data_IF_113387316011
#
_entry.id   IF_113387316011
#
_cell.length_a   1.000
_cell.length_b   1.000
_cell.length_c   1.000
_cell.angle_alpha   90.00
_cell.angle_beta   90.00
_cell.angle_gamma   90.00
#
_symmetry.space_group_name_H-M   'P 1'
#
loop_
_entity.id
_entity.type
_entity.pdbx_description
1 polymer ?
#
# COMPACT_ATOMS: atom_id res chain seq x y z
N UNK A 1 -9.14 -22.16 24.49
CA UNK A 1 -9.64 -22.56 24.24
C UNK A 1 -8.08 -22.64 23.11
N UNK A 2 -7.94 -23.25 21.92
CA UNK A 2 -6.93 -23.47 21.39
C UNK A 2 -6.72 -22.27 20.43
N UNK A 3 -7.87 -21.28 19.79
CA UNK A 3 -7.51 -20.12 19.47
C UNK A 3 -7.10 -18.84 19.87
N UNK A 4 -7.26 -18.62 21.47
CA UNK A 4 -7.01 -17.97 21.91
C UNK A 4 -5.32 -17.45 22.33
N UNK A 5 -5.06 -18.75 22.22
CA UNK A 5 -3.00 -19.06 22.34
C UNK A 5 -2.16 -18.50 21.17
N UNK A 6 -2.66 -18.84 20.03
CA UNK A 6 -2.26 -18.63 18.82
C UNK A 6 -2.44 -16.73 18.28
N UNK A 7 -3.38 -16.05 19.28
CA UNK A 7 -3.55 -14.55 19.04
C UNK A 7 -2.67 -13.68 19.55
N UNK A 8 -2.34 -14.34 20.84
CA UNK A 8 -1.32 -13.67 22.14
C UNK A 8 0.53 -13.99 21.26
N UNK A 9 0.47 -15.06 20.63
CA UNK A 9 1.94 -15.08 20.20
C UNK A 9 1.86 -14.83 18.70
N UNK A 10 1.02 -14.43 18.35
CA UNK A 10 1.59 -13.74 16.95
C UNK A 10 2.08 -12.56 16.59
N UNK A 11 3.13 -12.20 16.20
CA UNK A 11 4.22 -10.78 15.40
C UNK A 11 3.77 -10.58 14.20
N UNK A 12 3.05 -9.54 14.97
CA UNK A 12 2.57 -8.69 13.31
C UNK A 12 3.96 -7.23 12.71
N UNK A 13 3.79 -7.20 11.66
CA UNK A 13 4.64 -5.38 10.94
C UNK A 13 3.57 -4.61 9.87
N UNK A 14 3.70 -4.08 10.00
CA UNK A 14 2.41 -3.06 8.16
C UNK A 14 3.61 -1.40 8.80
N UNK A 15 4.35 -2.19 7.11
CA UNK A 15 4.80 -1.02 6.66
C UNK A 15 4.18 -0.09 5.52
N UNK A 16 3.98 1.12 5.88
CA UNK A 16 3.60 2.03 4.85
C UNK A 16 4.99 3.15 3.82
N UNK A 17 4.63 2.71 2.51
CA UNK A 17 5.83 3.25 1.35
C UNK A 17 5.12 4.51 1.05
N UNK A 18 5.72 5.84 1.29
CA UNK A 18 5.28 7.19 0.45
C UNK A 18 5.12 6.76 -1.29
N UNK A 19 3.79 7.90 -1.40
CA UNK A 19 3.56 7.85 -2.98
C UNK A 19 5.08 8.44 -3.21
N UNK A 20 5.56 9.19 -2.97
CA UNK A 20 7.17 9.67 -3.80
C UNK A 20 8.46 8.31 -3.82
N UNK A 21 8.03 8.05 -2.50
CA UNK A 21 8.74 6.53 -2.57
C UNK A 21 8.63 5.33 -3.74
N UNK A 22 7.36 5.43 -4.25
CA UNK A 22 6.78 4.69 -5.33
C UNK A 22 7.18 5.37 -6.51
N UNK A 23 6.98 6.54 -6.71
CA UNK A 23 7.35 7.24 -7.80
C UNK A 23 8.95 7.54 -8.68
N UNK A 24 9.85 7.42 -7.05
CA UNK A 24 11.38 7.11 -7.52
C UNK A 24 11.62 5.53 -7.63
N UNK A 25 10.79 4.54 -7.74
CA UNK A 25 11.37 3.36 -7.10
C UNK A 25 10.92 2.15 -8.20
N UNK A 26 9.30 3.07 -8.49
CA UNK A 26 8.30 2.12 -9.02
C UNK A 26 7.53 0.94 -7.76
N UNK A 27 6.30 1.06 -8.28
CA UNK A 27 5.67 -0.07 -7.34
C UNK A 27 6.20 -1.64 -7.14
N UNK A 28 6.83 -1.94 -8.27
CA UNK A 28 6.84 -3.59 -7.75
C UNK A 28 8.60 -3.69 -6.74
N UNK A 29 9.17 -2.53 -7.30
CA UNK A 29 10.54 -2.48 -6.33
C UNK A 29 10.44 -1.68 -4.53
N UNK A 30 9.21 -0.69 -4.94
CA UNK A 30 8.43 0.17 -3.40
C UNK A 30 7.96 -1.45 -2.51
N UNK A 31 7.19 -2.45 -3.00
CA UNK A 31 6.64 -3.29 -2.60
C UNK A 31 7.52 -4.64 -2.08
N UNK A 32 8.41 -4.75 -3.00
CA UNK A 32 9.49 -5.61 -2.69
C UNK A 32 10.69 -5.30 -1.26
N UNK A 33 10.42 -4.04 -1.50
CA UNK A 33 11.54 -3.47 -0.04
C UNK A 33 10.84 -3.16 1.33
N UNK A 34 8.87 -2.64 0.89
CA UNK A 34 8.16 -2.77 1.98
C UNK A 34 7.86 -4.22 2.92
N UNK A 35 8.26 -5.34 1.99
CA UNK A 35 7.38 -7.06 2.46
C UNK A 35 8.90 -6.73 3.42
N UNK A 36 10.26 -6.88 2.96
CA UNK A 36 11.00 -6.84 3.26
C UNK A 36 11.44 -6.10 5.14
N UNK A 37 11.02 -4.88 4.41
CA UNK A 37 11.21 -4.03 6.17
C UNK A 37 10.02 -4.66 7.11
N UNK A 38 9.03 -5.17 6.37
CA UNK A 38 7.90 -5.59 7.68
C UNK A 38 8.23 -6.60 8.14
N UNK A 39 9.16 -7.88 7.31
CA UNK A 39 9.56 -8.87 7.92
C UNK A 39 10.79 -8.62 8.84
N UNK A 40 11.54 -7.66 8.70
CA UNK A 40 13.09 -7.22 9.73
C UNK A 40 12.57 -6.35 10.78
N UNK A 41 11.06 -5.72 10.74
CA UNK A 41 10.32 -5.20 11.74
C UNK A 41 9.80 -6.41 12.63
N UNK A 42 9.88 -7.91 11.97
CA UNK A 42 9.02 -8.29 13.17
C UNK A 42 9.60 -8.52 14.80
N UNK A 43 8.85 -8.51 15.38
CA UNK A 43 9.88 -8.67 16.93
C UNK A 43 10.39 -10.22 17.06
N UNK A 44 9.78 -11.15 16.77
CA UNK A 44 10.62 -12.69 16.42
C UNK A 44 10.38 -12.86 15.11
N UNK A 45 11.73 -13.16 14.78
CA UNK A 45 12.96 -13.74 13.51
C UNK A 45 11.73 -14.91 12.71
N UNK A 46 11.40 -14.55 12.19
CA UNK A 46 10.69 -15.96 11.42
C UNK A 46 11.68 -17.16 10.66
N UNK A 47 11.17 -18.36 10.90
CA UNK A 47 12.50 -19.04 10.58
C UNK A 47 11.86 -19.57 8.86
N UNK A 48 10.70 -19.51 8.31
CA UNK A 48 10.35 -19.37 7.24
C UNK A 48 9.13 -18.32 6.62
N UNK A 49 9.20 -18.05 5.07
CA UNK A 49 8.06 -16.90 4.81
C UNK A 49 7.75 -17.36 3.78
N UNK A 50 6.04 -16.98 3.96
CA UNK A 50 5.42 -16.97 2.69
C UNK A 50 4.96 -16.00 1.98
N UNK A 51 5.36 -15.30 0.69
CA UNK A 51 4.87 -14.61 0.22
C UNK A 51 3.99 -14.39 -0.83
N UNK A 52 2.92 -13.38 -1.21
CA UNK A 52 1.88 -13.74 -2.09
C UNK A 52 3.04 -13.34 -3.48
N UNK A 53 2.64 -13.95 -4.42
CA UNK A 53 2.88 -14.01 -6.24
C UNK A 53 4.42 -13.85 -6.41
N UNK A 54 5.56 -12.87 -5.67
CA UNK A 54 6.82 -12.30 -5.46
C UNK A 54 7.81 -13.16 -4.47
N UNK A 55 9.31 -13.54 -5.36
CA UNK A 55 9.79 -13.70 -3.88
C UNK A 55 10.78 -12.37 -3.59
N UNK A 56 11.06 -12.45 -2.46
CA UNK A 56 11.60 -11.11 -1.84
C UNK A 56 13.14 -11.42 -2.16
N UNK A 57 13.70 -10.55 -2.49
CA UNK A 57 15.39 -10.53 -3.09
C UNK A 57 16.22 -10.07 -1.59
N UNK A 58 17.30 -10.65 -1.26
CA UNK A 58 17.75 -10.21 -0.23
C UNK A 58 17.60 -10.48 1.30
N UNK A 59 16.46 -11.16 1.17
CA UNK A 59 15.84 -12.46 2.71
C UNK A 59 17.20 -13.59 2.48
N UNK A 60 17.88 -13.96 4.07
CA UNK A 60 18.20 -14.56 4.24
C UNK A 60 17.54 -15.82 4.71
N UNK A 61 16.42 -15.80 5.37
CA UNK A 61 15.15 -16.83 5.55
C UNK A 61 14.77 -17.44 4.50
N UNK A 62 14.76 -18.62 4.24
CA UNK A 62 13.99 -19.46 3.30
C UNK A 62 12.33 -18.69 2.43
N UNK A 63 12.19 -18.60 1.82
CA UNK A 63 11.11 -18.41 1.35
C UNK A 63 10.27 -19.39 0.15
N UNK A 64 8.75 -19.05 0.05
CA UNK A 64 8.07 -20.02 -1.07
C UNK A 64 6.86 -18.25 -1.34
N UNK A 65 7.21 -17.99 -2.59
CA UNK A 65 5.78 -17.73 -3.48
C UNK A 65 5.01 -18.23 -3.93
N UNK A 66 4.13 -17.89 -3.55
CA UNK A 66 2.38 -18.39 -3.86
C UNK A 66 1.79 -17.44 -4.57
N UNK A 67 1.61 -18.27 -5.66
CA UNK A 67 0.51 -17.07 -6.54
C UNK A 67 -0.70 -17.48 -6.05
N UNK A 68 -1.60 -16.03 -5.81
CA UNK A 68 -3.03 -16.37 -5.30
C UNK A 68 -3.14 -16.47 -3.79
N UNK A 69 -1.54 -16.16 -3.23
CA UNK A 69 -1.71 -16.92 -1.70
C UNK A 69 -2.59 -16.34 -0.85
N UNK A 70 -3.07 -15.01 -0.91
CA UNK A 70 -4.33 -14.71 -0.24
C UNK A 70 -5.73 -15.69 0.00
N UNK A 71 -5.63 -16.71 -0.76
CA UNK A 71 -6.51 -17.61 -1.08
C UNK A 71 -6.00 -18.30 -0.97
N UNK A 72 -5.06 -19.11 -1.11
CA UNK A 72 -4.26 -20.52 0.12
C UNK A 72 -3.87 -20.38 1.15
N UNK A 73 -3.20 -19.35 1.20
CA UNK A 73 -2.25 -19.52 2.57
C UNK A 73 -3.38 -18.20 3.36
N UNK A 74 -2.66 -19.30 4.82
CA UNK A 74 -4.10 -18.58 6.21
C UNK A 74 -3.12 -17.20 6.49
N UNK A 75 -2.05 -17.38 6.32
CA UNK A 75 -1.24 -16.59 6.92
C UNK A 75 -0.78 -14.83 5.80
N UNK A 76 -0.93 -15.49 5.05
CA UNK A 76 -0.84 -14.33 3.74
C UNK A 76 -2.07 -14.14 3.77
N UNK A 77 -3.46 -14.62 3.68
CA UNK A 77 -5.30 -13.97 3.73
C UNK A 77 -5.05 -12.64 5.37
N UNK A 78 -4.16 -13.16 6.27
CA UNK A 78 -4.21 -12.42 7.13
C UNK A 78 -3.31 -10.71 7.00
N UNK A 79 -2.42 -11.22 6.82
CA UNK A 79 -1.01 -10.36 6.00
C UNK A 79 -2.10 -9.38 5.70
N UNK A 80 -2.45 -9.81 4.60
CA UNK A 80 -3.11 -8.61 3.23
C UNK A 80 -4.79 -8.17 3.84
N UNK A 81 -5.16 -8.70 4.91
CA UNK A 81 -6.13 -7.62 5.45
C UNK A 81 -5.75 -6.93 6.50
N UNK A 82 -4.63 -7.00 7.08
CA UNK A 82 -3.69 -6.28 7.93
C UNK A 82 -3.73 -5.22 7.28
N UNK A 83 -2.60 -5.34 6.27
CA UNK A 83 -1.80 -4.14 5.68
C UNK A 83 -3.47 -3.13 4.90
N UNK A 84 -4.01 -3.86 4.27
CA UNK A 84 -5.71 -3.45 3.58
C UNK A 84 -5.97 -2.04 4.67
N UNK A 85 -6.42 -3.11 5.88
CA UNK A 85 -7.52 -2.26 7.01
C UNK A 85 -6.40 -0.96 7.36
N UNK A 86 -4.94 -1.30 7.71
CA UNK A 86 -3.99 -0.19 8.07
C UNK A 86 -4.34 0.91 6.82
N UNK A 87 -4.18 0.44 5.41
CA UNK A 87 -3.82 1.63 4.59
C UNK A 87 -5.56 2.16 4.62
N UNK A 88 -6.56 2.02 4.49
CA UNK A 88 -7.81 2.60 4.19
C UNK A 88 -8.01 3.60 5.50
N UNK A 89 -7.36 3.00 6.71
CA UNK A 89 -7.64 4.34 8.46
C UNK A 89 -6.66 4.84 7.79
N UNK A 90 -5.25 4.68 7.02
CA UNK A 90 -4.01 5.74 6.42
C UNK A 90 -4.91 6.92 5.59
N UNK A 91 -5.64 6.43 4.63
CA UNK A 91 -6.20 7.01 3.64
C UNK A 91 -7.46 8.00 4.42
N UNK A 92 -7.85 7.24 5.25
CA UNK A 92 -9.74 8.34 6.05
C UNK A 92 -8.82 9.02 6.75
N UNK A 93 -7.65 9.27 7.40
CA UNK A 93 -7.64 10.12 8.01
C UNK A 93 -6.64 11.27 6.89
N UNK A 94 -6.43 10.87 6.04
CA UNK A 94 -5.49 11.74 4.81
C UNK A 94 -6.71 12.59 4.01
N UNK A 95 -7.94 12.05 4.37
CA UNK A 95 -9.08 12.85 4.01
C UNK A 95 -9.81 14.14 4.48
N UNK A 96 -9.33 14.12 6.09
CA UNK A 96 -8.93 15.48 7.34
C UNK A 96 -8.09 16.44 6.53
N UNK A 97 -6.98 16.18 6.06
CA UNK A 97 -5.62 17.28 5.63
C UNK A 97 -6.44 17.51 4.63
N UNK A 98 -6.46 16.41 3.44
CA UNK A 98 -7.38 16.81 1.72
C UNK A 98 -8.76 16.55 1.23
N UNK A 99 -9.13 16.95 2.27
CA UNK A 99 -11.19 17.33 2.07
C UNK A 99 -11.52 16.95 0.63
N UNK A 100 -10.98 18.23 -0.65
CA UNK A 100 -11.44 18.49 -1.37
C UNK A 100 -11.26 17.24 -2.34
N UNK A 101 -10.50 15.70 -1.87
CA UNK A 101 -11.11 14.86 -3.10
C UNK A 101 -11.37 13.85 -2.69
N UNK A 102 -12.23 14.17 -1.29
CA UNK A 102 -13.36 13.31 -1.33
C UNK A 102 -12.78 11.68 -1.06
N UNK A 103 -11.25 11.50 -0.23
CA UNK A 103 -11.00 10.32 -0.46
C UNK A 103 -11.59 9.12 0.93
N UNK A 104 -12.41 10.02 1.63
CA UNK A 104 -13.37 8.93 2.31
C UNK A 104 -14.50 7.82 1.76
N UNK A 105 -15.01 8.51 0.39
CA UNK A 105 -15.87 7.74 -0.60
C UNK A 105 -14.62 6.14 -1.16
N UNK A 106 -14.00 6.86 -1.82
CA UNK A 106 -13.13 6.07 -2.92
C UNK A 106 -11.93 5.49 -2.35
N UNK A 107 -11.34 5.95 -1.32
CA UNK A 107 -9.95 5.47 -0.37
C UNK A 107 -9.30 5.66 -1.77
N UNK A 108 -8.48 6.60 -2.35
CA UNK A 108 -7.81 7.18 -2.85
C UNK A 108 -7.76 6.18 -4.35
N UNK A 109 -8.51 5.03 -4.39
CA UNK A 109 -8.47 4.48 -5.92
C UNK A 109 -8.99 5.39 -6.98
N UNK A 110 -8.38 4.90 -8.13
CA UNK A 110 -8.68 5.85 -9.37
C UNK A 110 -10.02 6.13 -9.83
N UNK A 111 -10.77 6.21 -9.03
CA UNK A 111 -12.39 6.01 -9.55
C UNK A 111 -12.29 7.56 -10.27
N UNK A 112 -13.20 7.74 -11.23
CA UNK A 112 -13.85 8.85 -12.06
C UNK A 112 -13.78 10.42 -10.97
N UNK A 113 -14.32 10.26 -10.00
CA UNK A 113 -14.88 11.16 -9.18
C UNK A 113 -13.45 11.96 -8.48
N UNK A 114 -12.04 10.85 -8.27
CA UNK A 114 -10.68 11.04 -8.04
C UNK A 114 -10.12 12.01 -8.80
N UNK A 115 -10.38 11.17 -9.67
CA UNK A 115 -9.55 11.69 -11.05
C UNK A 115 -10.10 13.22 -11.30
N UNK A 116 -11.47 13.49 -11.45
CA UNK A 116 -11.70 14.66 -11.22
C UNK A 116 -11.82 16.05 -10.37
N UNK A 117 -11.41 15.64 -9.09
CA UNK A 117 -10.91 16.21 -8.09
C UNK A 117 -9.52 16.70 -8.52
N UNK A 118 -8.71 15.65 -8.71
CA UNK A 118 -7.04 15.99 -9.35
C UNK A 118 -7.33 16.97 -10.71
N UNK A 119 -8.36 16.94 -11.58
CA UNK A 119 -8.57 18.23 -12.66
C UNK A 119 -8.75 19.64 -11.83
N UNK A 120 -9.19 19.30 -11.03
CA UNK A 120 -9.72 20.70 -10.31
C UNK A 120 -8.73 21.28 -9.59
N UNK A 121 -7.91 20.68 -8.34
CA UNK A 121 -7.33 20.97 -7.34
C UNK A 121 -5.94 20.91 -7.85
N UNK A 122 -5.26 19.76 -8.51
CA UNK A 122 -4.11 19.49 -9.12
C UNK A 122 -3.75 17.81 -8.05
N UNK A 123 -2.44 17.90 -8.38
CA UNK A 123 -2.53 16.09 -7.66
C UNK A 123 -1.15 16.88 -6.27
N UNK A 124 -2.01 16.22 -5.21
CA UNK A 124 -1.48 16.69 -3.60
C UNK A 124 0.41 15.86 -3.49
N UNK A 125 1.07 15.97 -2.57
CA UNK A 125 2.33 15.55 -2.48
C UNK A 125 2.37 13.96 -2.59
N UNK A 126 1.09 13.67 -2.25
CA UNK A 126 0.42 12.16 -1.66
C UNK A 126 -0.02 11.37 -2.49
N UNK A 127 -0.26 11.99 -3.99
CA UNK A 127 -0.44 11.31 -4.72
C UNK A 127 0.49 10.64 -5.66
N UNK A 128 0.61 9.38 -6.67
CA UNK A 128 1.85 8.96 -7.40
C UNK A 128 1.82 9.71 -9.01
N UNK A 129 2.49 10.47 -8.93
CA UNK A 129 2.83 11.01 -10.22
C UNK A 129 3.26 10.47 -11.49
N UNK A 130 3.71 9.67 -11.21
CA UNK A 130 4.34 8.55 -12.11
C UNK A 130 2.77 7.28 -12.89
N UNK A 131 1.74 7.90 -12.53
CA UNK A 131 0.62 7.01 -12.53
C UNK A 131 0.00 7.85 -13.93
N UNK A 132 -0.29 7.22 -14.79
CA UNK A 132 -0.72 7.99 -16.03
C UNK A 132 -1.87 8.52 -16.34
N UNK A 133 -2.69 8.18 -15.31
CA UNK A 133 -4.30 8.63 -14.88
C UNK A 133 -3.96 10.02 -14.17
N UNK A 134 -3.16 9.92 -13.07
CA UNK A 134 -3.12 10.87 -12.19
C UNK A 134 -1.66 11.96 -13.04
N UNK A 135 -0.92 12.08 -13.68
CA UNK A 135 -0.21 12.78 -14.35
C UNK A 135 -0.98 13.41 -15.36
N UNK A 136 -2.23 12.68 -16.15
CA UNK A 136 -3.19 13.36 -17.02
C UNK A 136 -3.84 14.17 -16.65
N UNK A 137 -4.23 13.73 -15.27
CA UNK A 137 -5.54 14.56 -14.74
C UNK A 137 -4.64 15.56 -14.07
N UNK A 138 -3.56 15.64 -13.37
CA UNK A 138 -2.70 16.82 -13.11
C UNK A 138 -2.22 17.90 -14.00
N UNK A 139 -1.93 17.54 -15.31
CA UNK A 139 -1.78 17.92 -16.25
C UNK A 139 -2.72 19.07 -16.72
N UNK A 140 -3.98 18.84 -16.50
CA UNK A 140 -5.23 19.39 -17.32
C UNK A 140 -5.40 20.60 -16.19
N UNK A 141 -5.44 20.30 -14.92
CA UNK A 141 -4.92 21.43 -13.54
C UNK A 141 -3.89 22.60 -14.08
N UNK A 142 -2.93 22.26 -14.77
CA UNK A 142 -1.74 23.11 -14.41
C UNK A 142 -1.99 23.56 -15.86
N UNK A 143 -2.59 23.54 -17.27
CA UNK A 143 -2.88 24.00 -18.04
C UNK A 143 -4.23 25.09 -17.66
N UNK A 144 -5.14 24.37 -17.03
CA UNK A 144 -6.19 25.64 -16.74
C UNK A 144 -6.02 26.86 -15.73
N UNK A 145 -4.84 26.47 -14.76
CA UNK A 145 -4.02 27.41 -14.09
C UNK A 145 -3.41 28.16 -14.52
N UNK A 146 -2.49 28.34 -15.72
CA UNK A 146 -1.57 29.36 -16.26
C UNK A 146 -2.60 30.31 -17.35
N UNK A 147 -2.23 31.60 -16.63
CA UNK A 147 -2.47 32.89 -17.24
C UNK A 147 -2.43 32.97 -18.32
#
# INVERSE_FOLDING_TARGET
>A
APSEMCIRDSAYSVVHISAGEIDRRGIQNANLDGARRAISELVVEPGFVLVDAFRVPGLTIPQLPIVGGDYTARCIAAASILAKVSRDRLVTQMAEEFPEYGLEGHKGYGTQAHMDAVRRHGASPEHRYTYANVAAAHQTYVRSTKP
#
